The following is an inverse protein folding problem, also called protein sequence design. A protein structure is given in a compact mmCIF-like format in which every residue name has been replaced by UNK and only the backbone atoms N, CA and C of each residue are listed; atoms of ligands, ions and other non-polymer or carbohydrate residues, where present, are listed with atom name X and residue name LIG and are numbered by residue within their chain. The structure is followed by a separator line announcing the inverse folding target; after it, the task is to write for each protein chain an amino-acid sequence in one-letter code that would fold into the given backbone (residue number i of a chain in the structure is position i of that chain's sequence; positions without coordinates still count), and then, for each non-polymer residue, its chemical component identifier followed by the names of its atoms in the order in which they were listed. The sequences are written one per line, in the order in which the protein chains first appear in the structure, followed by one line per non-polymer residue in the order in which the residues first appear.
data_IF_073727670873
#
_entry.id   IF_073727670873
#
_cell.length_a   1.000
_cell.length_b   1.000
_cell.length_c   1.000
_cell.angle_alpha   90.00
_cell.angle_beta   90.00
_cell.angle_gamma   90.00
#
_symmetry.space_group_name_H-M   'P 1'
#
loop_
_entity.id
_entity.type
_entity.pdbx_description
1 polymer ?
#
# COMPACT_ATOMS: atom_id res chain seq x y z
N UNK A 1 6.26 -16.54 -12.84
CA UNK A 1 6.07 -15.93 -11.48
C UNK A 1 5.55 -16.51 -10.50
N UNK A 2 4.79 -17.86 -10.77
CA UNK A 2 3.59 -18.49 -9.70
C UNK A 2 5.27 -19.10 -8.86
N UNK A 3 5.79 -19.86 -10.18
CA UNK A 3 6.55 -20.80 -9.87
C UNK A 3 7.43 -20.17 -9.10
N UNK A 4 8.26 -19.32 -9.00
CA UNK A 4 9.11 -18.23 -8.52
C UNK A 4 8.77 -18.39 -7.25
N UNK A 5 7.23 -17.66 -7.01
CA UNK A 5 6.46 -17.20 -5.58
C UNK A 5 6.69 -18.55 -4.86
N UNK A 6 6.14 -19.90 -5.50
CA UNK A 6 6.31 -21.30 -4.48
C UNK A 6 7.22 -21.54 -4.34
N UNK A 7 8.50 -21.39 -4.77
CA UNK A 7 9.67 -21.95 -5.02
C UNK A 7 10.95 -21.03 -4.20
N UNK A 8 10.44 -19.51 -3.96
CA UNK A 8 10.84 -18.30 -3.32
C UNK A 8 12.30 -17.91 -3.97
N UNK A 9 12.22 -18.20 -5.69
CA UNK A 9 13.05 -17.98 -6.36
C UNK A 9 13.11 -16.64 -6.91
N UNK A 10 14.37 -15.58 -6.88
CA UNK A 10 14.54 -14.80 -7.85
C UNK A 10 14.61 -14.62 -9.46
N UNK A 11 13.69 -13.25 -9.63
CA UNK A 11 13.32 -13.22 -10.68
C UNK A 11 14.12 -11.91 -11.10
N UNK A 12 14.83 -11.64 -12.21
CA UNK A 12 14.89 -11.03 -13.36
C UNK A 12 13.84 -10.29 -14.08
N UNK A 13 13.37 -9.33 -13.77
CA UNK A 13 12.12 -8.57 -14.55
C UNK A 13 12.48 -7.59 -14.97
N UNK A 14 11.88 -6.96 -16.20
CA UNK A 14 11.40 -5.67 -16.86
C UNK A 14 10.57 -4.93 -16.52
N UNK A 15 10.70 -4.04 -15.60
CA UNK A 15 9.56 -2.97 -15.05
C UNK A 15 9.58 -1.67 -15.57
N UNK A 16 8.31 -1.55 -16.00
CA UNK A 16 8.13 0.18 -16.28
C UNK A 16 8.17 1.20 -15.22
N UNK A 17 8.92 1.63 -14.71
CA UNK A 17 8.90 2.45 -13.24
C UNK A 17 8.23 3.79 -14.07
N UNK A 18 7.09 4.48 -13.25
CA UNK A 18 6.76 6.09 -13.66
C UNK A 18 7.86 7.16 -13.12
N UNK A 19 8.77 6.56 -12.44
CA UNK A 19 9.94 7.74 -12.15
C UNK A 19 11.18 7.71 -12.69
N UNK A 20 11.13 6.55 -13.05
CA UNK A 20 12.18 6.06 -14.44
C UNK A 20 12.32 5.19 -15.31
N UNK A 21 11.74 5.85 -16.64
CA UNK A 21 11.54 5.06 -18.06
C UNK A 21 12.23 4.01 -18.22
N UNK A 22 13.43 4.15 -17.94
CA UNK A 22 14.89 2.86 -18.33
C UNK A 22 14.13 1.66 -18.47
N UNK A 23 14.67 0.94 -19.28
CA UNK A 23 14.44 -0.42 -18.75
C UNK A 23 15.54 -1.10 -18.34
N UNK A 24 15.18 -0.60 -17.25
CA UNK A 24 16.67 -1.02 -16.11
C UNK A 24 15.91 -2.59 -15.26
N UNK A 25 16.46 -3.76 -15.99
CA UNK A 25 15.51 -4.83 -15.35
C UNK A 25 16.20 -4.81 -14.09
N UNK A 26 14.73 -4.93 -12.99
CA UNK A 26 15.13 -5.40 -11.30
C UNK A 26 15.42 -7.15 -11.33
N UNK A 27 16.07 -7.12 -10.16
CA UNK A 27 15.79 -8.29 -9.43
C UNK A 27 15.35 -8.28 -8.34
N UNK A 28 14.02 -8.95 -8.30
CA UNK A 28 13.13 -9.19 -7.08
C UNK A 28 13.02 -11.03 -6.62
N UNK A 29 12.70 -10.85 -5.30
CA UNK A 29 12.42 -12.40 -4.81
C UNK A 29 10.31 -11.84 -4.35
N UNK A 30 9.66 -12.52 -5.26
CA UNK A 30 8.78 -12.45 -5.03
C UNK A 30 8.14 -12.98 -3.79
N UNK A 31 7.01 -12.67 -2.93
CA UNK A 31 7.05 -13.29 -1.74
C UNK A 31 4.79 -13.28 -1.72
N UNK A 32 4.05 -12.65 -2.42
CA UNK A 32 2.59 -12.79 -2.25
C UNK A 32 2.33 -11.92 -2.99
N UNK A 33 1.11 -12.40 -3.78
CA UNK A 33 -0.04 -11.10 -4.40
C UNK A 33 -1.00 -10.12 -3.21
N UNK A 34 -1.02 -9.09 -4.08
CA UNK A 34 -2.18 -8.51 -3.28
C UNK A 34 -2.82 -7.69 -4.11
N UNK A 35 -4.30 -8.07 -3.94
CA UNK A 35 -5.16 -7.55 -4.44
C UNK A 35 -6.09 -5.89 -3.91
N UNK A 36 -5.46 -4.59 -4.44
CA UNK A 36 -6.22 -3.17 -3.73
C UNK A 36 -7.79 -3.41 -4.67
N UNK A 37 -8.94 -2.14 -3.84
CA UNK A 37 -9.62 -2.37 -5.03
C UNK A 37 -9.55 -1.87 -6.70
N UNK A 38 -8.34 -1.10 -6.72
CA UNK A 38 -7.81 -0.36 -8.72
C UNK A 38 -7.15 -1.79 -9.06
N UNK A 39 -6.24 -2.43 -8.43
CA UNK A 39 -4.76 -2.85 -9.37
C UNK A 39 -4.69 -4.71 -8.27
N UNK A 40 -3.95 -5.38 -8.85
CA UNK A 40 -3.01 -6.70 -8.80
C UNK A 40 -1.84 -5.97 -8.30
N UNK A 41 -0.96 -6.05 -7.52
CA UNK A 41 0.33 -6.18 -6.59
C UNK A 41 1.24 -7.30 -6.42
N UNK A 42 2.15 -7.31 -6.70
CA UNK A 42 3.08 -8.38 -6.52
C UNK A 42 4.27 -8.12 -5.54
N UNK A 43 4.13 -8.26 -3.52
CA UNK A 43 4.80 -7.34 -3.33
C UNK A 43 5.87 -8.90 -3.28
N UNK A 44 7.27 -8.15 -3.59
CA UNK A 44 8.23 -9.13 -3.57
C UNK A 44 9.44 -8.17 -2.67
N UNK A 45 10.73 -8.67 -2.38
CA UNK A 45 12.20 -8.15 -2.00
C UNK A 45 12.92 -7.61 -2.90
N UNK A 46 13.59 -6.41 -3.37
CA UNK A 46 14.16 -6.03 -4.49
C UNK A 46 15.22 -5.68 -4.03
N UNK A 47 16.00 -6.63 -4.78
CA UNK A 47 17.34 -6.12 -4.22
C UNK A 47 18.39 -4.39 -4.54
N UNK A 48 17.80 -4.41 -5.55
CA UNK A 48 18.65 -2.99 -6.16
C UNK A 48 18.05 -2.20 -5.06
N UNK A 49 16.77 -2.06 -4.51
CA UNK A 49 16.49 -1.28 -3.19
C UNK A 49 16.72 -1.47 -1.61
N UNK A 50 16.88 -2.81 -1.58
CA UNK A 50 17.49 -3.26 -0.26
C UNK A 50 15.96 -3.49 0.36
N UNK A 51 15.03 -3.40 -0.17
CA UNK A 51 13.31 -3.30 0.78
C UNK A 51 12.63 -4.38 -0.48
N UNK A 52 11.54 -4.63 0.84
CA UNK A 52 10.05 -4.97 0.21
C UNK A 52 9.19 -3.96 -0.46
N UNK A 53 9.24 -4.23 -1.81
CA UNK A 53 7.98 -3.41 -2.53
C UNK A 53 7.07 -3.60 -3.18
N UNK A 54 5.96 -2.96 -3.84
CA UNK A 54 4.64 -3.28 -4.24
C UNK A 54 4.68 -3.04 -5.74
N UNK A 55 4.57 -4.23 -6.77
CA UNK A 55 4.97 -4.19 -7.63
C UNK A 55 3.42 -4.47 -8.80
N UNK A 56 3.04 -3.03 -9.79
CA UNK A 56 1.87 -3.19 -10.59
C UNK A 56 2.10 -4.33 -11.38
N UNK A 57 0.89 -5.20 -11.44
CA UNK A 57 1.37 -6.50 -12.12
C UNK A 57 1.26 -6.17 -13.51
N UNK A 58 0.25 -4.81 -13.79
CA UNK A 58 -0.22 -4.61 -15.79
C UNK A 58 1.08 -3.76 -15.86
N UNK A 59 2.57 -3.60 -15.22
CA UNK A 59 3.38 -2.80 -15.59
C UNK A 59 4.96 -3.85 -15.76
N UNK A 60 4.05 -5.11 -15.46
CA UNK A 60 5.54 -6.16 -16.13
C UNK A 60 5.43 -6.59 -17.55
N UNK A 61 6.57 -6.61 -18.27
CA UNK A 61 7.00 -6.91 -19.71
C UNK A 61 7.55 -7.90 -20.15
N UNK A 62 7.70 -8.62 -21.09
CA UNK A 62 8.26 -9.73 -21.13
C UNK A 62 8.15 -10.93 -20.64
N UNK A 63 9.24 -11.84 -20.42
CA UNK A 63 8.99 -13.11 -19.23
C UNK A 63 10.03 -12.45 -18.59
N UNK A 64 9.58 -13.35 -17.06
CA UNK A 64 10.75 -12.77 -16.07
C UNK A 64 11.97 -13.87 -16.42
N UNK A 65 13.29 -13.71 -16.25
CA UNK A 65 14.06 -14.73 -16.58
C UNK A 65 14.09 -15.38 -14.90
N UNK A 66 14.57 -16.64 -14.38
CA UNK A 66 14.88 -17.15 -13.19
C UNK A 66 16.27 -17.25 -13.30
N UNK A 67 16.59 -16.44 -12.10
CA UNK A 67 17.87 -16.23 -11.27
C UNK A 67 18.25 -17.37 -10.28
N UNK A 68 17.77 -18.39 -9.71
CA UNK A 68 17.74 -19.49 -8.96
C UNK A 68 16.88 -18.79 -7.27
N UNK A 69 17.93 -19.51 -6.70
CA UNK A 69 16.89 -19.39 -5.37
C UNK A 69 17.79 -17.69 -4.53
N UNK A 70 17.53 -17.10 -3.20
CA UNK A 70 18.12 -16.36 -2.82
C UNK A 70 19.84 -16.20 -2.50
N UNK A 71 20.44 -15.06 -2.75
CA UNK A 71 21.90 -15.34 -1.87
C UNK A 71 22.06 -15.51 -0.66
N UNK A 72 21.39 -14.99 -0.30
CA UNK A 72 21.09 -14.73 1.31
C UNK A 72 19.74 -15.27 1.57
N UNK A 73 19.62 -15.50 2.85
CA UNK A 73 17.96 -15.58 3.64
C UNK A 73 17.41 -14.00 3.69
N UNK A 74 16.21 -13.83 3.26
CA UNK A 74 15.81 -12.44 2.94
C UNK A 74 15.54 -12.01 4.50
N UNK A 75 15.48 -10.86 4.95
CA UNK A 75 15.31 -9.92 6.02
C UNK A 75 13.71 -10.26 6.15
N UNK A 76 13.13 -10.16 7.53
CA UNK A 76 11.41 -9.92 7.89
C UNK A 76 11.36 -8.90 6.64
N UNK A 77 9.52 -8.88 6.46
CA UNK A 77 9.08 -8.17 6.15
C UNK A 77 7.64 -7.57 7.24
N UNK A 78 8.63 -6.59 7.77
CA UNK A 78 8.20 -6.27 9.18
C UNK A 78 7.03 -5.09 8.75
N UNK A 79 7.16 -4.40 7.93
CA UNK A 79 5.28 -4.27 7.19
C UNK A 79 4.68 -4.64 6.92
N UNK A 80 4.88 -5.66 6.73
CA UNK A 80 3.90 -6.99 6.46
C UNK A 80 3.20 -7.60 7.73
N UNK A 81 4.33 -8.00 8.55
CA UNK A 81 4.07 -8.72 9.72
C UNK A 81 3.54 -7.87 10.74
N UNK A 82 4.10 -6.42 11.00
CA UNK A 82 3.00 -5.23 11.96
C UNK A 82 1.27 -5.34 11.48
N UNK A 83 0.40 -5.06 12.28
CA UNK A 83 -0.95 -5.15 12.21
C UNK A 83 -0.73 -3.55 12.96
N UNK A 84 -2.29 -2.91 12.54
CA UNK A 84 -2.15 -1.43 12.61
C UNK A 84 -3.44 -1.25 12.52
N UNK A 85 -4.50 -0.33 13.17
CA UNK A 85 -5.89 0.37 12.96
C UNK A 85 -5.69 1.91 12.59
N UNK A 86 -6.25 1.72 11.34
CA UNK A 86 -6.52 3.31 10.55
C UNK A 86 -7.86 3.30 11.93
N UNK A 87 -7.71 4.82 12.02
CA UNK A 87 -8.71 5.61 12.82
C UNK A 87 -9.46 6.74 11.66
N UNK A 88 -10.40 6.57 11.07
CA UNK A 88 -11.25 6.93 10.03
C UNK A 88 -12.20 8.19 10.61
N UNK A 89 -11.96 9.35 10.49
CA UNK A 89 -13.57 10.18 10.90
C UNK A 89 -13.75 11.26 9.76
N UNK A 90 -15.63 11.88 9.80
CA UNK A 90 -15.30 12.71 9.16
C UNK A 90 -14.52 14.06 9.53
N UNK A 91 -14.35 14.82 8.34
CA UNK A 91 -13.70 16.05 8.21
C UNK A 91 -14.49 16.84 8.73
N UNK A 92 -13.35 17.66 10.87
CA UNK A 92 -13.84 17.94 11.12
C UNK A 92 -14.64 19.77 10.87
N UNK A 93 -14.21 19.82 9.55
CA UNK A 93 -14.64 21.05 9.05
C UNK A 93 -16.24 20.96 8.29
N UNK A 94 -16.74 20.30 8.56
CA UNK A 94 -18.01 20.09 7.78
C UNK A 94 -19.02 20.43 8.85
N UNK A 95 -20.33 20.44 8.24
CA UNK A 95 -21.01 20.88 9.21
C UNK A 95 -21.55 19.76 10.25
N UNK A 96 -22.23 19.64 11.27
CA UNK A 96 -22.29 18.67 12.14
C UNK A 96 -23.38 18.23 11.50
N UNK A 97 -24.69 17.99 10.70
CA UNK A 97 -25.91 17.36 9.80
C UNK A 97 -24.90 16.40 8.82
N UNK A 98 -23.41 16.85 8.02
CA UNK A 98 -22.90 16.21 7.17
C UNK A 98 -22.13 15.11 7.81
N UNK A 99 -21.20 15.58 8.95
CA UNK A 99 -20.67 14.86 9.93
C UNK A 99 -21.07 13.26 10.30
N UNK A 100 -22.66 13.67 10.95
CA UNK A 100 -23.50 12.50 11.26
C UNK A 100 -24.51 11.69 9.97
N UNK A 101 -24.32 12.28 8.73
CA UNK A 101 -24.49 11.83 7.69
C UNK A 101 -23.65 10.48 7.09
N UNK A 102 -22.23 11.26 7.33
CA UNK A 102 -21.03 10.64 6.58
C UNK A 102 -20.65 9.26 8.00
N UNK A 103 -21.45 9.43 9.32
CA UNK A 103 -21.00 8.59 10.19
C UNK A 103 -21.96 7.59 10.06
N UNK A 104 -23.25 7.57 9.85
CA UNK A 104 -24.15 6.90 9.34
C UNK A 104 -24.20 5.97 8.34
N UNK A 105 -23.37 6.22 7.36
CA UNK A 105 -23.27 5.73 5.84
C UNK A 105 -21.94 4.82 6.06
N UNK A 106 -20.97 5.13 6.91
CA UNK A 106 -19.85 4.64 7.31
C UNK A 106 -20.20 3.36 8.18
N UNK A 107 -20.97 3.39 9.03
CA UNK A 107 -21.40 2.47 10.10
C UNK A 107 -20.00 2.98 11.51
N UNK A 108 -20.08 3.91 11.48
CA UNK A 108 -19.42 4.15 12.48
C UNK A 108 -19.77 4.54 13.82
N UNK A 109 -18.99 4.37 15.12
CA UNK A 109 -18.74 4.41 16.41
C UNK A 109 -18.67 5.47 17.23
N UNK A 110 -19.24 6.06 17.62
CA UNK A 110 -18.73 7.21 18.40
C UNK A 110 -18.21 8.40 17.39
N UNK A 111 -18.81 8.31 16.05
CA UNK A 111 -17.92 9.76 14.70
C UNK A 111 -16.35 8.92 14.17
N UNK A 112 -16.07 7.17 14.86
CA UNK A 112 -14.93 6.96 14.49
C UNK A 112 -15.55 5.80 13.84
N UNK A 113 -14.69 5.48 12.34
CA UNK A 113 -14.49 3.87 11.76
C UNK A 113 -12.94 3.51 12.13
N UNK A 114 -12.93 2.24 12.78
CA UNK A 114 -11.61 1.39 13.36
C UNK A 114 -11.34 0.56 11.99
N UNK A 115 -10.20 0.66 11.20
CA UNK A 115 -10.06 -0.34 10.07
C UNK A 115 -8.65 -0.57 10.32
N UNK A 116 -9.03 -1.98 10.61
CA UNK A 116 -7.63 -2.53 11.00
C UNK A 116 -6.96 -3.72 9.80
N UNK A 117 -5.69 -3.48 9.90
CA UNK A 117 -4.88 -3.83 8.48
C UNK A 117 -3.50 -3.80 8.74
N UNK A 118 -2.56 -4.54 7.88
CA UNK A 118 -1.24 -4.51 7.94
C UNK A 118 -0.74 -3.67 7.37
N UNK A 119 0.27 -3.00 8.27
CA UNK A 119 0.65 -1.65 7.91
C UNK A 119 1.16 -1.29 6.49
N UNK A 120 1.78 -2.82 5.81
CA UNK A 120 2.28 -2.41 4.07
C UNK A 120 0.86 -2.25 3.34
N UNK A 121 -0.21 -2.50 3.75
CA UNK A 121 -1.48 -2.00 3.18
C UNK A 121 -2.15 -0.86 3.29
N UNK A 122 -1.95 -0.47 4.32
CA UNK A 122 -2.89 0.85 5.02
C UNK A 122 -2.94 2.46 3.96
N UNK A 123 -1.35 2.37 3.33
CA UNK A 123 -1.79 3.33 2.24
C UNK A 123 -3.01 3.15 0.89
N UNK A 124 -3.29 1.86 0.73
CA UNK A 124 -4.36 1.14 -0.14
C UNK A 124 -5.34 1.58 0.15
N UNK A 125 -5.96 1.24 1.60
CA UNK A 125 -6.80 1.50 2.11
C UNK A 125 -7.24 3.09 1.74
N UNK A 126 -6.34 3.76 2.29
CA UNK A 126 -6.48 5.32 2.62
C UNK A 126 -7.10 5.58 1.13
N UNK A 127 -6.42 5.36 0.18
CA UNK A 127 -6.25 5.75 -1.53
C UNK A 127 -7.74 5.33 -1.80
N UNK A 128 -8.16 4.30 -1.28
CA UNK A 128 -9.64 3.49 -1.58
C UNK A 128 -10.59 4.30 -1.12
N UNK A 129 -10.44 4.82 0.31
CA UNK A 129 -11.51 5.74 0.47
C UNK A 129 -11.22 7.27 0.52
N UNK A 130 -10.27 7.34 -0.21
CA UNK A 130 -9.93 9.12 -0.93
C UNK A 130 -9.32 9.88 0.37
N UNK A 131 -8.85 9.14 1.50
CA UNK A 131 -7.97 9.71 2.21
C UNK A 131 -6.59 10.51 1.79
N UNK A 132 -6.09 11.67 1.63
CA UNK A 132 -4.57 12.15 1.59
C UNK A 132 -4.46 12.69 2.62
N UNK A 133 -3.14 12.14 3.01
CA UNK A 133 -2.68 12.43 4.46
C UNK A 133 -1.43 13.67 4.27
N UNK A 134 -0.76 14.09 2.97
CA UNK A 134 0.11 14.81 3.05
C UNK A 134 -0.41 16.37 2.45
N UNK A 135 -1.71 16.49 1.92
CA UNK A 135 -1.97 17.73 1.76
C UNK A 135 -3.65 17.57 1.96
N UNK A 136 -4.15 18.39 3.48
CA UNK A 136 -5.69 18.28 3.13
C UNK A 136 -5.86 19.57 2.13
N UNK A 137 -7.28 18.35 1.51
CA UNK A 137 -7.47 19.54 0.57
C UNK A 137 -8.08 20.87 0.98
N UNK A 138 -7.70 22.01 0.17
CA UNK A 138 -8.90 23.33 0.76
C UNK A 138 -10.01 23.11 1.07
N UNK A 139 -10.75 22.13 0.13
CA UNK A 139 -12.46 21.97 0.46
C UNK A 139 -12.70 21.07 0.96
N UNK A 140 -13.28 20.69 2.37
CA UNK A 140 -13.48 19.42 2.93
C UNK A 140 -14.64 18.78 2.17
N UNK A 141 -15.60 19.17 1.18
CA UNK A 141 -16.27 18.41 0.31
C UNK A 141 -15.57 17.58 -0.70
N UNK A 142 -14.49 17.87 -0.95
CA UNK A 142 -13.47 17.10 -1.98
C UNK A 142 -13.16 15.94 -1.31
N UNK A 143 -12.70 16.42 0.07
CA UNK A 143 -12.36 15.55 1.69
C UNK A 143 -12.74 14.94 2.60
N UNK A 144 -13.98 14.29 2.69
CA UNK A 144 -14.86 14.25 3.75
C UNK A 144 -14.93 13.72 4.74
N UNK A 145 -13.30 12.49 4.40
CA UNK A 145 -12.87 11.87 5.29
C UNK A 145 -11.30 11.61 5.89
N UNK A 146 -11.26 11.81 6.85
CA UNK A 146 -9.94 12.09 7.46
C UNK A 146 -9.12 10.63 8.49
N UNK A 147 -7.80 10.75 8.56
CA UNK A 147 -7.21 10.05 9.23
C UNK A 147 -6.81 10.64 10.66
N UNK A 148 -7.56 10.23 11.72
CA UNK A 148 -7.07 10.56 12.63
C UNK A 148 -6.16 10.25 13.61
N UNK A 149 -5.61 9.44 13.73
CA UNK A 149 -4.77 8.53 14.15
C UNK A 149 -3.14 8.48 13.42
N UNK A 150 -2.96 9.82 12.77
CA UNK A 150 -1.84 9.69 11.68
C UNK A 150 -0.64 9.35 12.31
N UNK A 151 -0.22 10.34 13.61
CA UNK A 151 0.96 9.96 14.09
C UNK A 151 1.27 8.61 14.83
N UNK A 152 -0.03 7.68 14.85
CA UNK A 152 0.20 6.72 14.95
C UNK A 152 1.03 5.80 13.79
N UNK A 153 0.90 6.00 12.78
CA UNK A 153 0.45 4.89 11.82
C UNK A 153 1.71 6.06 10.51
N UNK A 154 2.12 6.98 10.70
CA UNK A 154 2.88 7.63 9.66
C UNK A 154 4.04 7.15 9.26
N UNK A 155 5.00 6.09 10.44
CA UNK A 155 5.69 5.55 9.96
C UNK A 155 5.96 4.04 8.87
N UNK A 156 4.61 4.11 8.48
CA UNK A 156 4.32 3.19 8.00
C UNK A 156 3.63 3.71 6.24
N UNK A 157 3.39 5.07 6.32
CA UNK A 157 2.58 5.46 5.05
C UNK A 157 3.75 6.09 3.98
N UNK A 158 3.21 6.42 3.14
CA UNK A 158 4.50 6.74 1.72
C UNK A 158 5.06 7.34 1.81
N UNK A 159 6.39 7.50 2.29
CA UNK A 159 7.47 8.65 2.49
C UNK A 159 6.85 9.36 3.79
N UNK A 160 6.64 8.74 4.63
CA UNK A 160 7.08 9.01 6.33
C UNK A 160 8.38 8.56 6.58
#
# INVERSE_FOLDING_TARGET
MVRALRQQQRLEVDYLGVTNPSREGRVIVPTRFVKTAQRWHLRAWCEQSQGYRDFVLSRFRGEPDLLGRPLTPLPEDIAWHTHITLCIRPDPRLSPAQQAALAADYGMANGELLLPSRAALANYLLLDMHIHTKMLDGNPAAQQLILANIDEVKPWLFGG
#
